data_IF_186091612208
#
_entry.id   IF_186091612208
#
_cell.length_a   1.000
_cell.length_b   1.000
_cell.length_c   1.000
_cell.angle_alpha   90.00
_cell.angle_beta   90.00
_cell.angle_gamma   90.00
#
_symmetry.space_group_name_H-M   'P 1'
#
loop_
_entity.id
_entity.type
_entity.pdbx_description
1 polymer ?
#
# COMPACT_ATOMS: atom_id res chain seq x y z
N UNK A 1 -3.02 1.75 -10.79
CA UNK A 1 -1.96 1.95 -9.12
C UNK A 1 -0.44 2.61 -9.85
N UNK A 2 -0.37 3.51 -9.51
CA UNK A 2 1.22 3.81 -9.76
C UNK A 2 2.15 2.78 -9.31
N UNK A 3 2.68 1.93 -10.14
CA UNK A 3 3.66 0.87 -9.33
C UNK A 3 4.91 1.14 -9.62
N UNK A 4 5.09 2.69 -9.27
CA UNK A 4 6.61 3.26 -9.31
C UNK A 4 6.98 4.02 -7.96
N UNK A 5 6.30 3.96 -7.49
CA UNK A 5 6.69 4.42 -6.06
C UNK A 5 6.22 2.54 -4.97
N UNK A 6 7.55 2.28 -4.52
CA UNK A 6 7.49 1.23 -3.50
C UNK A 6 8.02 1.98 -2.28
N UNK A 7 7.40 0.69 -1.21
CA UNK A 7 7.47 1.41 0.31
C UNK A 7 8.23 0.04 0.91
N UNK A 8 9.26 0.41 1.70
CA UNK A 8 9.67 -1.10 2.46
C UNK A 8 8.95 -0.59 3.96
N UNK A 9 8.62 -1.44 4.50
CA UNK A 9 7.93 -1.82 5.75
C UNK A 9 8.52 -2.93 6.24
N UNK A 10 8.57 -2.83 7.94
CA UNK A 10 9.40 -3.65 8.50
C UNK A 10 8.06 -4.14 8.79
N UNK A 11 7.93 -6.03 9.32
CA UNK A 11 7.06 -7.00 9.43
C UNK A 11 6.96 -7.24 11.14
N UNK A 12 5.95 -6.21 11.76
CA UNK A 12 6.21 -6.83 13.05
C UNK A 12 5.80 -8.02 13.71
N UNK A 13 5.94 -8.87 14.72
CA UNK A 13 5.18 -9.98 15.40
C UNK A 13 3.55 -9.68 15.26
N UNK A 14 3.25 -10.49 14.39
CA UNK A 14 1.99 -11.34 14.24
C UNK A 14 1.45 -9.99 13.59
N UNK A 15 1.88 -9.60 12.35
CA UNK A 15 1.72 -8.97 11.18
C UNK A 15 1.20 -9.82 9.84
N UNK A 16 0.50 -9.58 9.40
CA UNK A 16 -0.14 -10.38 8.31
C UNK A 16 0.19 -9.78 7.21
N UNK A 17 0.27 -10.40 5.76
CA UNK A 17 -0.06 -9.69 4.43
C UNK A 17 -1.67 -8.94 4.69
N UNK A 18 -2.35 -9.73 5.00
CA UNK A 18 -3.52 -8.73 4.96
C UNK A 18 -3.68 -7.93 6.23
N UNK A 19 -2.97 -7.49 7.34
CA UNK A 19 -2.87 -6.19 8.64
C UNK A 19 -2.48 -5.64 7.51
N UNK A 20 -1.10 -5.35 6.90
CA UNK A 20 -0.03 -4.62 6.64
C UNK A 20 -0.76 -4.10 5.19
N UNK A 21 -1.69 -4.84 4.61
CA UNK A 21 -1.76 -4.27 3.14
C UNK A 21 -3.33 -3.22 3.26
N UNK A 22 -4.14 -3.99 4.35
CA UNK A 22 -5.22 -3.29 4.94
C UNK A 22 -4.50 -1.46 5.75
N UNK A 23 -3.72 -1.86 6.63
CA UNK A 23 -3.26 -0.46 6.71
C UNK A 23 -2.60 0.58 5.66
N UNK A 24 -2.23 -0.28 4.49
CA UNK A 24 -1.45 0.77 3.63
C UNK A 24 -2.85 1.35 2.41
N UNK A 25 -3.90 0.62 2.54
CA UNK A 25 -5.01 0.71 1.40
C UNK A 25 -6.04 1.39 2.47
N UNK A 26 -5.69 1.64 3.74
CA UNK A 26 -6.92 2.72 4.88
C UNK A 26 -7.15 3.88 4.09
N UNK A 27 -6.13 4.20 3.23
CA UNK A 27 -6.44 5.43 2.55
C UNK A 27 -7.03 5.37 1.10
N UNK A 28 -6.95 4.66 0.58
CA UNK A 28 -7.28 3.98 -0.73
C UNK A 28 -8.73 2.92 -0.93
N UNK A 29 -9.64 3.70 -1.50
CA UNK A 29 -11.13 3.03 -1.42
C UNK A 29 -11.06 2.24 -2.42
N UNK A 30 -10.86 2.66 -3.63
CA UNK A 30 -10.63 1.86 -5.36
C UNK A 30 -10.04 0.94 -5.41
N UNK A 31 -9.18 0.40 -4.46
CA UNK A 31 -8.52 -0.69 -4.87
C UNK A 31 -8.77 -1.98 -4.02
N UNK A 32 -8.96 -4.17 -4.80
CA UNK A 32 -9.20 -5.00 -3.58
C UNK A 32 -7.99 -5.33 -3.23
N UNK A 33 -7.97 -5.80 -1.69
CA UNK A 33 -7.09 -5.87 -1.03
C UNK A 33 -6.00 -7.05 -1.35
N UNK A 34 -7.13 -8.02 -2.09
CA UNK A 34 -6.68 -9.45 -2.92
C UNK A 34 -5.70 -9.14 -3.89
N UNK A 35 -6.34 -8.31 -4.99
CA UNK A 35 -5.35 -7.68 -6.00
C UNK A 35 -3.61 -7.20 -5.09
N UNK A 36 -3.79 -5.61 -4.20
CA UNK A 36 -3.33 -5.52 -3.16
C UNK A 36 -1.68 -6.85 -2.97
N UNK A 37 -2.27 -7.61 -2.33
CA UNK A 37 -2.09 -8.80 -1.62
C UNK A 37 -0.84 -9.29 -2.70
N UNK A 38 -1.59 -9.74 -4.07
CA UNK A 38 -0.69 -10.82 -5.12
C UNK A 38 0.50 -9.79 -5.78
N UNK A 39 -0.06 -8.14 -5.80
CA UNK A 39 1.40 -7.73 -6.01
C UNK A 39 2.44 -7.44 -5.16
N UNK A 40 1.93 -7.62 -4.08
CA UNK A 40 2.99 -7.45 -2.72
C UNK A 40 3.73 -9.02 -3.17
N UNK A 41 3.28 -10.16 -3.29
CA UNK A 41 3.80 -11.37 -3.24
C UNK A 41 4.63 -11.07 -4.01
N UNK A 42 4.49 -10.75 -5.64
CA UNK A 42 5.14 -10.46 -6.95
C UNK A 42 6.26 -9.82 -6.40
N UNK A 43 6.29 -8.39 -5.84
CA UNK A 43 7.11 -7.68 -5.73
C UNK A 43 8.60 -8.60 -4.81
N UNK A 44 8.46 -9.22 -3.87
CA UNK A 44 8.91 -9.43 -2.46
C UNK A 44 9.37 -11.09 -3.05
N UNK A 45 8.90 -11.30 -4.47
CA UNK A 45 9.01 -12.90 -4.62
C UNK A 45 8.72 -14.11 -3.65
N UNK A 46 7.33 -13.84 -2.89
CA UNK A 46 7.18 -14.46 -2.11
C UNK A 46 6.49 -15.32 -2.64
N UNK A 47 6.30 -16.65 -2.26
CA UNK A 47 5.70 -17.95 -2.41
C UNK A 47 4.25 -17.75 -1.95
N UNK A 48 3.21 -17.95 -2.55
CA UNK A 48 2.07 -17.90 -2.15
C UNK A 48 1.44 -18.37 -0.71
N UNK A 49 1.11 -17.75 0.30
CA UNK A 49 0.12 -18.23 1.72
C UNK A 49 1.92 -18.44 2.55
N UNK A 50 3.30 -18.00 2.29
CA UNK A 50 4.03 -17.98 2.93
C UNK A 50 3.95 -17.23 4.15
N UNK A 51 4.11 -17.60 5.37
CA UNK A 51 4.06 -17.16 6.63
C UNK A 51 5.27 -15.71 6.53
N UNK A 52 4.55 -14.48 6.86
CA UNK A 52 5.66 -13.62 7.38
C UNK A 52 6.72 -13.76 8.73
N UNK A 53 8.12 -13.28 8.43
CA UNK A 53 8.79 -13.50 9.63
C UNK A 53 8.90 -11.79 10.07
N UNK A 54 8.78 -11.81 11.29
CA UNK A 54 8.88 -10.57 12.17
C UNK A 54 10.16 -10.04 11.76
N UNK A 55 10.39 -8.96 11.78
CA UNK A 55 11.91 -7.70 11.74
C UNK A 55 12.22 -8.68 9.49
N UNK A 56 11.38 -9.06 8.76
CA UNK A 56 11.43 -9.13 7.64
C UNK A 56 11.48 -7.71 7.56
N UNK A 57 11.75 -7.58 5.99
CA UNK A 57 11.62 -5.94 5.17
C UNK A 57 10.63 -6.35 4.08
N UNK A 58 9.47 -5.69 4.26
CA UNK A 58 8.47 -6.21 3.18
C UNK A 58 8.61 -4.93 2.23
N UNK A 59 8.60 -5.11 0.91
CA UNK A 59 8.28 -4.05 -0.38
C UNK A 59 6.62 -3.88 -0.52
N UNK A 60 5.78 -2.96 -0.55
CA UNK A 60 4.88 -2.96 -0.53
C UNK A 60 4.71 -1.60 -1.95
N UNK A 61 3.76 -1.79 -2.85
CA UNK A 61 3.47 -0.68 -3.67
C UNK A 61 2.39 0.29 -2.67
N UNK A 62 3.19 1.75 -2.83
CA UNK A 62 2.44 3.04 -2.56
C UNK A 62 1.55 3.49 -3.32
N UNK A 63 0.25 3.27 -3.05
CA UNK A 63 -0.13 4.19 -3.78
C UNK A 63 -0.64 6.34 -3.79
N UNK A 64 -0.02 6.62 -4.04
CA UNK A 64 -0.16 8.00 -4.49
C UNK A 64 -1.57 8.45 -4.28
N UNK A 65 -1.47 9.06 -2.81
CA UNK A 65 -3.05 10.08 -2.55
C UNK A 65 -3.32 10.76 -3.76
N UNK A 66 -4.46 10.23 -3.82
CA UNK A 66 -5.38 11.40 -5.06
C UNK A 66 -5.40 12.88 -3.99
N UNK A 67 -4.11 13.52 -3.71
CA UNK A 67 -4.12 14.96 -3.24
C UNK A 67 -4.81 15.50 -3.47
N UNK A 68 -6.18 15.29 -2.89
CA UNK A 68 -7.42 16.35 -2.55
C UNK A 68 -6.94 17.94 -2.27
N UNK A 69 -6.18 18.38 -3.22
CA UNK A 69 -5.84 19.72 -3.75
C UNK A 69 -6.68 20.43 -4.94
N UNK A 70 -7.62 19.69 -5.46
CA UNK A 70 -8.93 20.16 -6.48
C UNK A 70 -9.64 21.41 -6.20
N UNK A 71 -9.34 21.44 -4.72
CA UNK A 71 -11.03 22.59 -4.03
C UNK A 71 -10.01 23.66 -3.22
N UNK A 72 -9.64 24.02 -3.68
CA UNK A 72 -9.57 25.64 -2.48
C UNK A 72 -9.56 26.96 -3.77
N UNK A 73 -10.92 26.89 -4.46
CA UNK A 73 -11.33 28.45 -4.44
C UNK A 73 -10.64 29.21 -5.39
N UNK A 74 -10.26 29.29 -6.48
CA UNK A 74 -10.24 30.48 -7.24
C UNK A 74 -11.56 31.20 -7.84
N UNK A 75 -12.56 31.78 -6.79
CA UNK A 75 -12.79 32.55 -6.65
C UNK A 75 -12.62 33.92 -5.70
N UNK A 76 -11.47 34.30 -5.94
CA UNK A 76 -10.74 35.44 -5.18
C UNK A 76 -9.58 36.50 -6.19
N UNK A 77 -10.04 37.08 -6.83
CA UNK A 77 -9.39 38.60 -7.27
C UNK A 77 -9.58 38.03 -9.42
N UNK A 78 -9.69 38.73 -9.65
CA UNK A 78 -10.29 40.24 -9.78
C UNK A 78 -11.04 40.53 -10.69
#
# INVERSE_FOLDING_TARGET
MDTQNIKAVQVDAGDTLWSISQKALAQTEDIDIREYIVAIEEINHLQHGKALRAGETLMIPTLKEKTMFGFITAWANN
#
